data_IF_675831839649
#
_entry.id   IF_675831839649
#
_cell.length_a   1.000
_cell.length_b   1.000
_cell.length_c   1.000
_cell.angle_alpha   90.00
_cell.angle_beta   90.00
_cell.angle_gamma   90.00
#
_symmetry.space_group_name_H-M   'P 1'
#
loop_
_entity.id
_entity.type
_entity.pdbx_description
1 polymer ?
#
# COMPACT_ATOMS: atom_id res chain seq x y z
N UNK A 1 -7.97 8.22 -0.78
CA UNK A 1 -7.26 7.09 -0.23
C UNK A 1 -7.85 6.42 0.88
N UNK A 2 -7.90 7.69 1.91
CA UNK A 2 -8.70 7.05 2.98
C UNK A 2 -10.02 7.06 3.56
N UNK A 3 -10.76 7.72 2.51
CA UNK A 3 -12.62 7.36 2.78
C UNK A 3 -12.69 5.69 1.89
N UNK A 4 -12.23 6.11 0.73
CA UNK A 4 -12.18 4.65 0.09
C UNK A 4 -11.60 3.42 0.76
N UNK A 5 -10.63 3.26 1.17
CA UNK A 5 -10.04 2.13 2.42
C UNK A 5 -11.22 2.19 3.66
N UNK A 6 -11.96 3.21 3.93
CA UNK A 6 -12.85 2.92 5.04
C UNK A 6 -13.76 2.14 4.76
N UNK A 7 -14.69 2.60 3.82
CA UNK A 7 -15.18 1.72 2.51
C UNK A 7 -14.87 0.19 2.44
N UNK A 8 -13.87 0.27 1.75
CA UNK A 8 -13.28 -1.22 1.65
C UNK A 8 -12.88 -1.89 3.30
N UNK A 9 -12.70 -1.47 4.05
CA UNK A 9 -12.61 -2.03 5.53
C UNK A 9 -14.22 -2.19 5.85
N UNK A 10 -14.87 -1.71 5.61
CA UNK A 10 -16.18 -1.80 6.29
C UNK A 10 -17.27 -3.68 5.61
N UNK A 11 -16.57 -3.88 4.30
CA UNK A 11 -17.33 -4.66 3.46
C UNK A 11 -17.44 -5.67 4.02
N UNK A 12 -18.33 -6.59 4.06
CA UNK A 12 -18.96 -7.98 4.77
C UNK A 12 -18.05 -9.17 4.96
N UNK A 13 -18.22 -10.17 6.03
CA UNK A 13 -17.74 -10.67 7.32
C UNK A 13 -16.89 -11.98 6.18
N UNK A 14 -17.06 -11.74 4.40
CA UNK A 14 -16.01 -12.85 3.83
C UNK A 14 -14.80 -12.47 3.38
N UNK A 15 -14.11 -10.96 3.73
CA UNK A 15 -13.21 -10.16 3.46
C UNK A 15 -12.38 -10.36 4.79
N UNK A 16 -11.68 -11.17 4.95
CA UNK A 16 -10.58 -11.11 6.43
C UNK A 16 -9.27 -10.70 5.87
N UNK A 17 -9.14 -10.33 4.34
CA UNK A 17 -7.49 -9.77 4.23
C UNK A 17 -7.46 -9.00 2.79
N UNK A 18 -7.36 -7.94 3.06
CA UNK A 18 -7.23 -6.62 1.75
C UNK A 18 -5.64 -5.99 2.04
N UNK A 19 -5.75 -6.08 0.44
CA UNK A 19 -4.24 -5.49 -0.03
C UNK A 19 -4.15 -4.38 -0.62
N UNK A 20 -3.84 -2.96 -0.14
CA UNK A 20 -4.04 -1.77 -0.08
C UNK A 20 -2.74 -1.79 -2.06
N UNK A 21 -3.46 -1.43 -2.72
CA UNK A 21 -2.42 -1.52 -4.28
C UNK A 21 -1.74 -0.20 -4.52
N UNK A 22 -0.75 -0.52 -4.89
CA UNK A 22 0.75 1.22 -4.84
C UNK A 22 1.22 0.63 -6.38
N UNK A 23 1.27 1.41 -6.97
CA UNK A 23 1.84 1.80 -8.39
C UNK A 23 3.58 1.71 -8.04
N UNK A 24 4.10 1.52 -8.78
CA UNK A 24 5.75 1.22 -9.03
C UNK A 24 6.29 2.12 -9.43
N UNK A 25 5.50 2.97 -10.06
CA UNK A 25 6.11 3.78 -11.51
C UNK A 25 5.38 5.51 -11.00
N UNK A 26 6.69 6.02 -10.77
CA UNK A 26 6.69 7.46 -10.66
C UNK A 26 5.63 8.50 -11.69
N UNK A 27 5.59 7.74 -13.06
CA UNK A 27 4.66 8.65 -13.90
C UNK A 27 3.05 7.78 -13.92
N UNK A 28 2.91 6.69 -13.28
CA UNK A 28 1.95 5.71 -12.98
C UNK A 28 0.94 7.26 -11.94
N UNK A 29 -0.62 7.38 -12.26
CA UNK A 29 -1.52 7.85 -11.66
C UNK A 29 -1.31 7.72 -10.24
N UNK A 30 -1.10 8.27 -9.03
CA UNK A 30 -1.55 7.16 -7.88
C UNK A 30 -0.14 6.76 -7.10
N UNK A 31 0.68 7.03 -7.56
CA UNK A 31 2.25 6.92 -7.13
C UNK A 31 2.64 7.94 -5.97
N UNK A 32 2.91 7.16 -4.74
CA UNK A 32 3.88 7.75 -3.43
C UNK A 32 4.94 7.21 -3.44
N UNK A 33 5.49 8.55 -2.78
CA UNK A 33 7.18 8.20 -2.72
C UNK A 33 6.90 7.18 -1.43
N UNK A 34 7.81 5.85 -1.58
CA UNK A 34 7.99 4.93 -0.25
C UNK A 34 8.41 5.42 1.04
N UNK A 35 9.20 6.44 1.34
CA UNK A 35 8.99 7.13 2.80
C UNK A 35 7.66 7.75 2.75
N UNK A 36 7.45 8.77 2.11
CA UNK A 36 6.06 9.40 2.30
C UNK A 36 4.67 8.32 2.17
N UNK A 37 4.92 7.39 1.39
CA UNK A 37 3.81 6.28 1.86
C UNK A 37 3.89 5.11 3.27
N UNK A 38 5.27 4.93 3.89
CA UNK A 38 5.22 4.56 4.99
C UNK A 38 5.41 5.59 6.30
N UNK A 39 5.25 6.93 6.65
CA UNK A 39 5.22 7.50 7.32
C UNK A 39 3.96 8.62 7.20
N UNK A 40 3.23 8.33 5.89
CA UNK A 40 2.37 9.20 6.05
C UNK A 40 1.14 8.37 6.79
N UNK A 41 -0.13 9.69 6.53
CA UNK A 41 -1.30 9.23 7.42
C UNK A 41 -2.14 8.28 6.68
N UNK A 42 -1.84 7.77 5.30
CA UNK A 42 -2.44 6.82 4.63
C UNK A 42 -2.20 5.51 5.18
N UNK A 43 -0.92 4.92 5.27
CA UNK A 43 -0.62 3.86 5.84
C UNK A 43 -0.57 3.72 7.37
N UNK A 44 -0.36 4.80 8.11
CA UNK A 44 -0.68 4.35 9.52
C UNK A 44 -2.21 4.46 9.98
N UNK A 45 -3.27 4.83 9.16
CA UNK A 45 -4.78 4.52 9.43
C UNK A 45 -4.62 3.47 8.43
N UNK A 46 -4.71 2.66 7.90
CA UNK A 46 -4.90 1.52 7.18
C UNK A 46 -4.42 0.46 7.99
N UNK A 47 -3.08 0.98 8.78
CA UNK A 47 -2.67 -1.11 9.65
C UNK A 47 -3.51 -0.88 10.30
N UNK A 48 -4.40 0.08 11.36
CA UNK A 48 -5.18 0.38 12.61
C UNK A 48 -5.83 -1.15 11.89
N UNK A 49 -6.27 -0.98 10.77
CA UNK A 49 -7.62 -2.28 10.28
C UNK A 49 -6.92 -3.50 10.39
N UNK A 50 -7.85 -4.26 11.20
CA UNK A 50 -7.45 -5.84 11.57
C UNK A 50 -7.81 -6.93 9.82
N UNK A 51 -8.41 -6.18 8.86
CA UNK A 51 -8.09 -6.46 8.14
C UNK A 51 -7.49 -6.28 6.82
N UNK A 52 -6.25 -5.06 7.04
CA UNK A 52 -4.96 -5.12 6.47
C UNK A 52 -4.39 -6.14 6.59
N UNK A 53 -3.38 -6.17 5.18
CA UNK A 53 -2.14 -7.40 5.46
C UNK A 53 -0.82 -7.17 4.79
N UNK A 54 -0.87 -6.23 4.04
CA UNK A 54 0.00 -5.66 3.03
C UNK A 54 -0.37 -4.85 1.87
N UNK A 55 0.78 -4.47 1.52
CA UNK A 55 0.61 -4.01 0.15
C UNK A 55 0.30 -4.64 -1.06
N UNK A 56 0.09 -4.58 -2.49
CA UNK A 56 -0.06 -4.99 -3.72
C UNK A 56 0.37 -4.40 -4.53
N UNK A 57 1.62 -4.09 -4.50
CA UNK A 57 2.86 -3.51 -5.83
C UNK A 57 2.51 -3.79 -7.57
N UNK A 58 1.64 -2.68 -8.26
CA UNK A 58 1.43 -2.99 -9.80
C UNK A 58 2.51 -2.33 -10.25
N UNK A 59 4.01 -3.27 -11.40
CA UNK A 59 3.35 -4.46 -11.04
C UNK A 59 5.17 -4.73 -11.56
N UNK A 60 5.56 -6.01 -11.97
CA UNK A 60 6.31 -6.37 -11.22
C UNK A 60 7.60 -5.80 -12.48
N UNK A 61 7.07 -5.62 -14.00
CA UNK A 61 7.77 -5.07 -14.56
C UNK A 61 8.69 -3.43 -14.01
N UNK A 62 7.57 -2.55 -13.89
CA UNK A 62 7.88 -1.43 -13.06
C UNK A 62 8.56 -1.19 -12.25
N UNK A 63 8.36 -2.49 -11.06
CA UNK A 63 9.00 -2.78 -9.66
C UNK A 63 10.51 -3.29 -10.00
N UNK A 64 10.61 -3.72 -10.66
CA UNK A 64 12.36 -3.96 -11.27
C UNK A 64 13.24 -3.29 -11.25
N UNK A 65 12.67 -2.13 -12.33
CA UNK A 65 12.98 -0.69 -12.58
C UNK A 65 13.41 0.31 -11.43
N UNK A 66 12.09 0.60 -11.15
CA UNK A 66 12.08 1.52 -9.89
C UNK A 66 12.45 0.91 -8.60
N UNK A 67 12.78 -0.42 -8.13
CA UNK A 67 13.12 -0.76 -6.96
C UNK A 67 12.41 -0.38 -5.79
N UNK A 68 11.37 -0.15 -6.35
CA UNK A 68 9.77 0.59 -5.47
C UNK A 68 9.65 -0.39 -3.97
N UNK A 69 9.61 -1.47 -4.25
CA UNK A 69 9.09 -2.83 -3.18
C UNK A 69 10.08 -2.65 -2.09
N UNK A 70 11.32 -2.35 -2.48
CA UNK A 70 12.72 -2.95 -1.85
C UNK A 70 12.75 -1.75 -1.10
N UNK A 71 12.41 -0.58 -1.39
CA UNK A 71 12.70 0.65 -1.23
C UNK A 71 11.86 0.80 0.00
N UNK A 72 10.29 0.43 -0.14
CA UNK A 72 9.24 0.01 0.87
C UNK A 72 9.98 -0.84 2.12
N UNK A 73 10.54 -1.86 1.95
CA UNK A 73 10.87 -2.80 2.86
C UNK A 73 12.26 -2.17 3.81
N UNK A 74 13.02 -1.33 2.80
CA UNK A 74 14.20 -0.66 3.51
C UNK A 74 14.04 0.01 4.25
N UNK A 75 12.91 1.08 4.00
CA UNK A 75 12.55 1.69 4.79
C UNK A 75 11.77 1.16 6.17
N UNK A 76 10.90 0.48 6.46
CA UNK A 76 10.61 -0.23 7.28
C UNK A 76 9.94 -2.16 7.02
N UNK A 77 10.43 -3.17 7.23
CA UNK A 77 10.81 -4.54 7.18
C UNK A 77 9.44 -5.25 7.40
N UNK A 78 8.52 -4.70 8.30
CA UNK A 78 7.32 -5.00 8.72
C UNK A 78 6.08 -4.65 7.93
N UNK A 79 6.45 -4.51 6.71
CA UNK A 79 4.77 -4.14 5.80
C UNK A 79 5.36 -5.49 4.65
#
# INVERSE_FOLDING_TARGET
MISAWDEWAVLEAKVDKIFAGVPASEYDQGYVDPYLLVYGPFLQHIKTSPKFRGLMVWYAYTDHLSGYSAKIKDVNSAI
#
